data_IF_255230375596
#
_entry.id   IF_255230375596
#
_cell.length_a   1.000
_cell.length_b   1.000
_cell.length_c   1.000
_cell.angle_alpha   90.00
_cell.angle_beta   90.00
_cell.angle_gamma   90.00
#
_symmetry.space_group_name_H-M   'P 1'
#
loop_
_entity.id
_entity.type
_entity.pdbx_description
1 polymer ?
#
# COMPACT_ATOMS: atom_id res chain seq x y z
N UNK A 1 18.94 38.23 -27.80
CA UNK A 1 18.40 37.11 -28.16
C UNK A 1 19.71 36.15 -26.72
N UNK A 2 21.30 35.91 -26.92
CA UNK A 2 21.78 35.09 -25.97
C UNK A 2 21.59 35.37 -24.48
N UNK A 3 21.16 36.16 -24.29
CA UNK A 3 20.76 36.02 -22.86
C UNK A 3 20.00 35.13 -22.12
N UNK A 4 18.35 35.22 -23.27
CA UNK A 4 17.37 34.60 -22.64
C UNK A 4 17.55 33.17 -22.96
N UNK A 5 18.91 32.46 -24.02
CA UNK A 5 18.87 31.24 -23.79
C UNK A 5 19.89 30.58 -23.17
N UNK A 6 20.86 31.43 -22.32
CA UNK A 6 21.68 30.89 -21.37
C UNK A 6 20.66 30.89 -20.01
N UNK A 7 19.35 31.41 -19.85
CA UNK A 7 18.42 31.58 -18.69
C UNK A 7 18.31 30.22 -18.55
N UNK A 8 17.27 29.82 -19.74
CA UNK A 8 16.58 28.50 -20.29
C UNK A 8 18.02 27.35 -19.65
N UNK A 9 18.48 27.32 -20.22
CA UNK A 9 19.77 26.15 -20.03
C UNK A 9 19.87 26.02 -18.36
N UNK A 10 19.84 27.19 -17.88
CA UNK A 10 20.22 26.88 -16.82
C UNK A 10 19.26 26.98 -15.57
N UNK A 11 18.18 27.29 -16.02
CA UNK A 11 16.73 26.56 -15.23
C UNK A 11 16.50 25.10 -15.43
N UNK A 12 16.58 24.63 -16.53
CA UNK A 12 16.77 23.04 -17.14
C UNK A 12 17.39 22.62 -16.50
N UNK A 13 19.22 22.90 -16.42
CA UNK A 13 19.85 22.10 -15.58
C UNK A 13 19.83 22.14 -13.62
N UNK A 14 18.95 23.03 -13.56
CA UNK A 14 18.64 23.17 -12.05
C UNK A 14 17.70 21.99 -11.88
N UNK A 15 16.78 22.07 -12.66
CA UNK A 15 15.57 21.20 -12.61
C UNK A 15 16.37 19.76 -12.54
N UNK A 16 17.17 19.28 -13.88
CA UNK A 16 17.47 18.15 -14.07
C UNK A 16 18.16 17.88 -12.36
N UNK A 17 18.93 18.61 -11.85
CA UNK A 17 19.84 18.41 -10.73
C UNK A 17 19.05 18.06 -9.67
N UNK A 18 17.94 18.93 -9.49
CA UNK A 18 16.60 18.74 -8.17
C UNK A 18 16.31 17.48 -8.32
N UNK A 19 15.85 16.90 -10.03
CA UNK A 19 15.30 15.67 -9.53
C UNK A 19 16.13 14.52 -9.52
N UNK A 20 17.67 14.94 -10.12
CA UNK A 20 18.70 13.86 -9.21
C UNK A 20 19.02 13.67 -8.12
N UNK A 21 19.05 15.08 -7.31
CA UNK A 21 19.29 14.93 -5.85
C UNK A 21 17.68 14.04 -5.60
N UNK A 22 16.54 14.64 -5.81
CA UNK A 22 15.24 14.10 -5.82
C UNK A 22 15.53 12.46 -5.17
N UNK A 23 15.71 11.72 -6.74
CA UNK A 23 16.24 10.67 -6.63
C UNK A 23 17.10 9.85 -5.59
N UNK A 24 18.04 10.70 -5.59
CA UNK A 24 19.07 9.74 -4.80
C UNK A 24 18.69 9.79 -3.63
N UNK A 25 17.81 11.27 -2.98
CA UNK A 25 16.96 10.91 -1.49
C UNK A 25 16.40 10.00 -1.20
N UNK A 26 15.61 9.65 -2.34
CA UNK A 26 14.70 8.00 -2.26
C UNK A 26 15.49 6.86 -2.13
N UNK A 27 16.58 6.70 -2.69
CA UNK A 27 17.31 5.50 -2.42
C UNK A 27 17.83 5.63 -1.38
N UNK A 28 18.57 6.59 -0.04
CA UNK A 28 19.03 6.69 0.93
C UNK A 28 17.90 6.73 2.35
N UNK A 29 16.72 7.03 1.96
CA UNK A 29 15.51 6.86 3.11
C UNK A 29 15.73 5.97 4.49
N UNK A 30 15.72 6.12 5.64
CA UNK A 30 16.21 5.22 6.67
C UNK A 30 14.39 4.72 6.94
N UNK A 31 14.83 3.48 6.92
CA UNK A 31 13.85 2.63 7.49
C UNK A 31 13.89 2.05 8.81
N UNK A 32 12.69 2.71 9.60
CA UNK A 32 12.81 2.29 11.21
C UNK A 32 13.06 0.79 11.36
N UNK A 33 14.00 -0.27 12.11
CA UNK A 33 13.80 -1.74 12.35
C UNK A 33 12.06 -1.80 13.64
N UNK A 34 11.64 -2.52 13.54
CA UNK A 34 10.74 -2.96 14.46
C UNK A 34 11.06 -3.45 15.67
N UNK A 35 10.58 -3.05 16.87
CA UNK A 35 10.95 -3.16 17.95
C UNK A 35 11.07 -5.04 18.25
N UNK A 36 9.98 -5.13 18.15
CA UNK A 36 9.75 -6.78 18.42
C UNK A 36 9.02 -7.24 17.43
N UNK A 37 9.81 -8.46 16.54
CA UNK A 37 8.87 -9.34 16.00
C UNK A 37 9.03 -10.60 16.36
N UNK A 38 7.80 -11.08 16.54
CA UNK A 38 7.85 -12.62 17.14
C UNK A 38 8.39 -13.56 15.90
N UNK A 39 7.81 -14.81 16.11
CA UNK A 39 7.98 -16.04 15.28
C UNK A 39 7.16 -15.93 13.93
N UNK A 40 5.58 -15.49 14.44
CA UNK A 40 4.76 -15.63 13.20
C UNK A 40 5.05 -14.18 12.39
N UNK A 41 5.27 -13.35 13.51
CA UNK A 41 5.85 -11.55 11.96
C UNK A 41 6.95 -11.69 11.48
N UNK A 42 7.99 -12.48 11.91
CA UNK A 42 9.30 -13.25 11.13
C UNK A 42 8.65 -13.97 10.04
N UNK A 43 8.11 -14.70 9.87
CA UNK A 43 7.75 -15.67 9.12
C UNK A 43 6.96 -14.67 8.07
N UNK A 44 5.88 -14.17 8.60
CA UNK A 44 4.96 -13.28 7.27
C UNK A 44 5.46 -12.31 7.00
N UNK A 45 6.32 -11.50 7.70
CA UNK A 45 7.77 -11.11 7.01
C UNK A 45 8.52 -11.52 5.66
N UNK A 46 8.82 -12.58 5.81
CA UNK A 46 9.56 -13.69 5.21
C UNK A 46 9.20 -13.66 4.16
N UNK A 47 7.67 -14.31 3.72
CA UNK A 47 6.81 -14.32 3.26
C UNK A 47 6.85 -13.21 2.33
N UNK A 48 6.35 -12.44 2.89
CA UNK A 48 6.48 -10.63 1.65
C UNK A 48 7.46 -10.33 1.20
N UNK A 49 8.60 -10.85 1.74
CA UNK A 49 9.85 -10.25 0.52
C UNK A 49 10.41 -11.49 -0.39
N UNK A 50 9.51 -12.91 0.09
CA UNK A 50 10.01 -14.26 -1.02
C UNK A 50 9.58 -13.63 -2.04
N UNK A 51 10.77 -14.00 -3.47
CA UNK A 51 10.57 -13.46 -4.47
C UNK A 51 9.53 -14.56 -5.35
N UNK A 52 9.23 -15.86 -4.77
CA UNK A 52 8.64 -16.39 -5.52
C UNK A 52 6.84 -17.10 -4.87
N UNK A 53 7.45 -15.76 -3.90
CA UNK A 53 5.43 -15.05 -3.41
C UNK A 53 5.15 -14.05 -4.10
N UNK A 54 3.89 -14.17 -4.59
CA UNK A 54 2.98 -13.32 -5.17
C UNK A 54 1.86 -12.64 -4.32
N UNK A 55 1.50 -14.00 -3.39
CA UNK A 55 0.09 -13.47 -2.58
C UNK A 55 0.56 -14.08 -1.27
N UNK A 56 0.41 -13.27 -0.36
CA UNK A 56 0.33 -13.25 0.80
C UNK A 56 -0.88 -12.90 1.63
N UNK A 57 -1.94 -14.04 2.68
CA UNK A 57 -2.66 -13.63 3.54
C UNK A 57 -2.29 -14.03 4.58
N UNK A 58 -2.58 -12.74 5.53
CA UNK A 58 -2.71 -13.28 7.04
C UNK A 58 -4.09 -13.40 7.75
N UNK A 59 -3.80 -14.12 8.39
CA UNK A 59 -4.96 -13.63 9.66
C UNK A 59 -4.93 -13.79 10.98
N UNK A 60 -5.46 -12.45 11.73
CA UNK A 60 -5.04 -12.85 13.07
C UNK A 60 -5.67 -11.48 13.63
N UNK A 61 -6.05 -11.29 14.96
CA UNK A 61 -6.52 -10.45 16.11
C UNK A 61 -5.94 -8.96 15.67
N UNK A 62 -6.87 -8.16 15.94
CA UNK A 62 -6.60 -6.90 16.20
C UNK A 62 -5.14 -6.25 17.05
N UNK A 63 -4.86 -5.59 16.57
CA UNK A 63 -3.39 -5.41 17.20
C UNK A 63 -2.42 -6.07 16.79
N UNK A 64 -2.07 -7.35 16.43
CA UNK A 64 -0.99 -8.32 15.82
C UNK A 64 -0.30 -7.84 15.09
N UNK A 65 0.16 -6.20 14.89
CA UNK A 65 1.15 -5.89 13.61
C UNK A 65 0.88 -6.09 12.15
N UNK A 66 -0.05 -6.69 11.52
CA UNK A 66 -0.31 -7.15 10.50
C UNK A 66 -0.17 -5.73 9.39
N UNK A 67 -0.34 -4.67 9.79
CA UNK A 67 -0.55 -3.64 8.66
C UNK A 67 0.73 -3.50 8.74
N UNK A 68 1.45 -3.24 10.14
CA UNK A 68 2.59 -2.24 10.19
C UNK A 68 4.38 -3.41 9.39
N UNK A 69 4.03 -4.83 9.75
CA UNK A 69 4.58 -5.20 9.33
C UNK A 69 4.34 -5.45 7.38
N UNK A 70 3.45 -5.64 7.14
CA UNK A 70 3.06 -5.39 5.67
C UNK A 70 3.59 -4.00 4.81
N UNK A 71 3.25 -2.75 5.46
CA UNK A 71 3.95 -1.72 5.35
C UNK A 71 5.13 -1.68 5.37
N UNK A 72 6.16 -1.94 6.30
CA UNK A 72 7.64 -2.45 6.73
C UNK A 72 8.54 -3.31 5.49
N UNK A 73 7.75 -4.00 5.02
CA UNK A 73 8.09 -4.99 4.05
C UNK A 73 7.78 -4.67 2.81
N UNK A 74 7.19 -3.61 2.54
CA UNK A 74 6.49 -3.29 1.12
C UNK A 74 7.29 -1.81 1.31
N UNK A 75 7.78 -1.03 2.42
CA UNK A 75 8.92 0.29 2.47
C UNK A 75 10.46 -0.85 1.70
N UNK A 76 10.66 -1.40 2.26
CA UNK A 76 11.74 -2.23 2.10
C UNK A 76 11.96 -2.64 0.42
N UNK A 77 11.10 -3.55 -0.15
CA UNK A 77 11.18 -3.68 -1.20
C UNK A 77 11.08 -2.51 -2.31
N UNK A 78 10.22 -1.64 -1.77
CA UNK A 78 10.38 -0.20 -2.56
C UNK A 78 11.89 0.45 -2.26
N UNK A 79 12.54 0.40 -1.34
CA UNK A 79 13.66 1.14 -1.28
C UNK A 79 15.24 0.22 -1.93
N UNK A 80 14.64 -1.13 -2.00
CA UNK A 80 15.31 -2.07 -3.15
C UNK A 80 14.89 -1.73 -4.09
N UNK A 81 14.10 -1.11 -4.75
CA UNK A 81 13.81 -1.06 -6.52
C UNK A 81 13.14 -2.22 -6.66
N UNK A 82 12.63 -3.07 -5.91
CA UNK A 82 11.70 -4.66 -6.58
C UNK A 82 10.67 -4.12 -6.58
N UNK A 83 9.97 -3.03 -6.56
CA UNK A 83 8.92 -2.20 -6.66
C UNK A 83 8.91 -0.96 -7.12
N UNK A 84 7.93 -0.32 -7.97
CA UNK A 84 7.59 1.19 -8.12
C UNK A 84 6.92 1.79 -6.74
N UNK A 85 6.14 1.20 -6.58
CA UNK A 85 4.99 1.93 -5.60
C UNK A 85 4.43 0.51 -4.63
N UNK A 86 3.78 1.16 -3.68
CA UNK A 86 2.69 0.55 -2.79
C UNK A 86 1.44 0.82 -3.31
N UNK A 87 0.77 0.51 -3.22
CA UNK A 87 -1.08 0.48 -3.69
C UNK A 87 -1.29 -0.13 -1.95
N UNK A 88 -2.34 0.59 -1.13
CA UNK A 88 -2.79 0.34 -0.18
C UNK A 88 -4.53 0.53 -0.30
N UNK A 89 -5.52 -0.33 -0.08
CA UNK A 89 -6.65 -0.79 0.15
C UNK A 89 -7.24 -1.04 0.84
N UNK A 90 -8.49 -0.39 1.62
CA UNK A 90 -9.23 -0.62 2.79
C UNK A 90 -10.51 -0.52 2.26
N UNK A 91 -11.24 -1.11 3.07
CA UNK A 91 -13.25 -1.23 3.19
C UNK A 91 -13.35 0.46 3.35
N UNK A 92 -14.49 1.01 2.78
CA UNK A 92 -14.85 2.25 3.55
C UNK A 92 -16.23 1.39 4.18
N UNK A 93 -16.11 1.46 5.40
CA UNK A 93 -17.22 1.23 6.67
C UNK A 93 -17.81 2.74 6.40
N UNK A 94 -18.63 2.77 6.31
CA UNK A 94 -19.53 3.67 6.39
C UNK A 94 -20.45 3.90 7.53
N UNK A 95 -19.50 4.28 8.35
CA UNK A 95 -20.55 4.89 9.62
C UNK A 95 -21.48 5.29 9.33
N UNK A 96 -22.66 5.02 9.67
CA UNK A 96 -24.31 5.00 9.51
C UNK A 96 -24.64 6.44 9.66
N UNK A 97 -23.86 7.50 9.72
CA UNK A 97 -23.94 9.11 9.23
C UNK A 97 -23.61 9.71 8.35
N UNK A 98 -23.09 9.58 7.34
CA UNK A 98 -22.73 10.16 6.36
C UNK A 98 -22.13 9.33 5.19
N UNK A 99 -22.66 9.78 3.74
CA UNK A 99 -22.05 8.78 2.47
C UNK A 99 -20.86 10.07 2.26
N UNK A 100 -19.89 9.25 1.94
CA UNK A 100 -18.89 10.07 0.76
C UNK A 100 -19.25 11.21 0.65
N UNK A 101 -20.36 11.23 -0.50
CA UNK A 101 -21.32 12.11 -0.77
C UNK A 101 -21.33 13.43 0.01
N UNK A 102 -21.69 13.43 1.03
CA UNK A 102 -22.43 14.65 1.95
C UNK A 102 -20.91 15.20 2.96
N UNK A 103 -19.63 15.05 2.58
CA UNK A 103 -18.68 15.36 3.13
C UNK A 103 -18.47 16.77 2.31
N UNK A 104 -17.76 18.08 2.90
CA UNK A 104 -17.28 18.93 2.37
C UNK A 104 -15.82 18.98 2.13
N UNK A 105 -15.57 19.41 0.81
CA UNK A 105 -14.73 19.30 0.57
C UNK A 105 -14.08 18.97 -1.03
N UNK A 106 -12.34 19.32 -1.48
CA UNK A 106 -11.92 18.54 -2.57
C UNK A 106 -12.04 17.09 -2.42
N UNK A 107 -11.65 16.36 -3.52
CA UNK A 107 -12.16 15.02 -3.74
C UNK A 107 -10.54 14.39 -2.93
N UNK A 108 -10.03 14.96 -2.31
CA UNK A 108 -8.58 14.52 -1.88
C UNK A 108 -8.80 14.27 -0.32
N UNK A 109 -9.21 15.67 -0.09
CA UNK A 109 -9.89 15.85 1.65
C UNK A 109 -10.76 14.76 1.68
N UNK A 110 -11.69 14.04 1.09
CA UNK A 110 -12.60 12.73 1.39
C UNK A 110 -11.93 11.21 1.37
N UNK A 111 -10.75 11.41 0.95
CA UNK A 111 -10.38 10.13 0.96
C UNK A 111 -8.77 10.26 2.04
N UNK A 112 -9.02 11.51 2.36
CA UNK A 112 -7.95 11.02 3.75
C UNK A 112 -8.00 10.43 4.81
N UNK A 113 -8.82 10.62 5.29
CA UNK A 113 -9.38 9.41 6.75
C UNK A 113 -9.39 7.89 5.92
N UNK A 114 -9.15 7.33 4.89
CA UNK A 114 -8.96 6.09 4.76
C UNK A 114 -7.31 5.70 4.37
N UNK A 115 -6.69 7.24 3.53
CA UNK A 115 -5.12 7.10 3.64
C UNK A 115 -4.11 6.94 4.83
N UNK A 116 -5.23 7.96 6.24
CA UNK A 116 -4.52 8.25 7.65
C UNK A 116 -4.03 6.75 7.80
N UNK A 117 -4.57 5.53 7.87
CA UNK A 117 -3.58 4.51 8.16
C UNK A 117 -2.28 4.15 7.79
N UNK A 118 -2.69 4.19 6.67
CA UNK A 118 -1.16 3.83 5.83
C UNK A 118 -0.17 4.71 6.10
N UNK A 119 -0.32 6.54 6.09
CA UNK A 119 0.13 7.55 6.17
C UNK A 119 0.98 7.71 7.71
N UNK A 120 0.29 7.38 8.92
CA UNK A 120 0.78 7.51 9.85
C UNK A 120 1.71 5.85 10.09
N UNK A 121 1.51 4.98 9.62
CA UNK A 121 2.26 3.58 9.14
C UNK A 121 3.88 3.82 8.63
N UNK A 122 3.72 4.60 7.39
CA UNK A 122 4.70 4.98 7.04
C UNK A 122 5.72 6.30 7.37
N UNK A 123 5.01 7.19 8.35
CA UNK A 123 5.86 8.24 8.90
C UNK A 123 6.16 7.53 10.47
N UNK A 124 5.62 6.36 11.02
CA UNK A 124 6.06 5.99 11.90
C UNK A 124 7.66 5.11 11.62
N UNK A 125 7.53 4.53 10.54
CA UNK A 125 8.63 3.09 10.10
C UNK A 125 9.64 4.15 9.56
N UNK A 126 9.33 5.49 9.11
CA UNK A 126 10.42 5.92 8.33
C UNK A 126 10.55 7.68 8.96
N UNK A 127 9.97 8.71 8.23
CA UNK A 127 9.91 10.26 9.08
C UNK A 127 8.75 10.58 8.32
N UNK A 128 8.33 11.57 9.18
CA UNK A 128 7.34 12.80 8.28
C UNK A 128 8.18 12.87 6.60
N UNK A 129 9.03 13.70 6.80
CA UNK A 129 9.58 14.16 5.45
C UNK A 129 10.07 12.93 4.31
N UNK A 130 9.86 12.03 4.73
CA UNK A 130 10.17 11.02 3.65
C UNK A 130 8.71 10.31 3.59
N UNK A 131 7.14 10.34 4.19
CA UNK A 131 6.37 10.04 4.13
C UNK A 131 5.80 11.00 2.69
N UNK A 132 5.83 12.83 2.90
CA UNK A 132 5.50 13.45 2.56
C UNK A 132 6.46 13.43 1.13
N UNK A 133 7.49 12.98 0.05
CA UNK A 133 8.23 12.45 -1.05
C UNK A 133 7.49 11.41 -1.33
N UNK A 134 7.16 10.30 -0.64
CA UNK A 134 7.17 9.63 -1.29
C UNK A 134 5.33 9.31 -1.90
N UNK A 135 4.54 10.02 -0.88
CA UNK A 135 3.55 10.50 -1.39
C UNK A 135 3.44 11.35 -2.22
N UNK A 136 4.04 12.49 -2.76
CA UNK A 136 4.61 13.43 -3.52
C UNK A 136 4.80 12.68 -4.80
N UNK A 137 5.47 11.68 -4.72
CA UNK A 137 6.02 11.28 -5.74
C UNK A 137 5.32 10.03 -6.54
N UNK A 138 4.31 10.01 -5.85
CA UNK A 138 2.99 8.92 -6.01
C UNK A 138 3.90 7.48 -6.04
N UNK A 139 4.61 7.34 -4.84
CA UNK A 139 4.85 5.68 -4.45
C UNK A 139 4.26 5.13 -3.12
N UNK A 140 3.38 5.67 -2.74
CA UNK A 140 2.44 5.56 -1.77
C UNK A 140 1.23 5.96 -2.50
N UNK A 141 -0.06 5.32 -2.32
CA UNK A 141 -1.17 5.81 -2.83
C UNK A 141 -2.26 4.91 -1.66
N UNK A 142 -3.41 5.65 -1.28
CA UNK A 142 -4.52 4.64 -0.85
C UNK A 142 -5.35 4.66 -1.67
N UNK A 143 -5.96 3.76 -2.30
CA UNK A 143 -7.14 3.52 -3.03
C UNK A 143 -8.35 3.22 -2.42
N UNK A 144 -9.43 3.82 -2.04
CA UNK A 144 -10.61 3.03 -1.85
C UNK A 144 -11.34 1.49 -2.91
N UNK A 145 -11.69 1.09 -1.79
CA UNK A 145 -12.00 -0.40 -2.80
C UNK A 145 -12.89 -0.17 -4.04
N UNK A 146 -14.16 0.90 -3.82
CA UNK A 146 -14.90 1.32 -5.15
C UNK A 146 -14.27 2.03 -6.46
N UNK A 147 -12.86 2.20 -6.13
CA UNK A 147 -11.76 2.84 -7.30
C UNK A 147 -10.97 1.62 -8.20
N UNK A 148 -11.15 0.77 -7.68
CA UNK A 148 -10.21 -0.71 -8.29
C UNK A 148 -10.64 -0.68 -9.37
N UNK A 149 -11.76 -0.81 -10.07
CA UNK A 149 -12.35 -1.61 -10.49
C UNK A 149 -11.54 -0.49 -12.16
N UNK A 150 -11.44 -1.52 -13.35
CA UNK A 150 -10.94 -0.75 -14.35
C UNK A 150 -9.52 -0.86 -13.99
N UNK A 151 -8.55 -0.84 -12.92
CA UNK A 151 -7.40 -0.53 -12.55
C UNK A 151 -6.18 -1.70 -13.18
N UNK A 152 -5.39 -1.93 -13.50
CA UNK A 152 -4.14 -2.99 -13.51
C UNK A 152 -2.85 -2.71 -12.45
N UNK A 153 -2.82 -3.50 -11.68
CA UNK A 153 -1.63 -2.87 -10.87
C UNK A 153 -0.11 -3.68 -11.17
N UNK A 154 0.57 -2.86 -11.73
CA UNK A 154 1.86 -3.51 -12.42
C UNK A 154 3.08 -2.91 -11.42
N UNK A 155 4.35 -3.80 -10.94
CA UNK A 155 5.58 -3.36 -10.88
C UNK A 155 5.21 -2.70 -9.03
N UNK A 156 4.34 -3.37 -8.29
CA UNK A 156 3.88 -3.01 -7.11
C UNK A 156 3.48 -3.68 -5.74
N UNK A 157 3.31 -3.14 -4.63
CA UNK A 157 2.83 -3.92 -3.55
C UNK A 157 1.65 -3.68 -3.41
N UNK A 158 0.67 -4.39 -3.59
CA UNK A 158 -0.62 -4.35 -2.76
C UNK A 158 -1.51 -4.29 -1.60
N UNK A 159 -1.18 -3.96 -0.58
CA UNK A 159 -1.51 -4.42 0.31
C UNK A 159 -3.30 -3.88 0.91
N UNK A 160 -3.91 -5.15 1.54
CA UNK A 160 -5.65 -4.62 1.33
C UNK A 160 -5.59 -5.36 2.42
N UNK A 161 -5.80 -3.67 3.59
CA UNK A 161 -6.25 -4.05 4.76
C UNK A 161 -7.29 -4.39 5.32
N UNK A 162 -7.70 -4.39 6.64
CA UNK A 162 -9.02 -5.08 6.75
C UNK A 162 -9.97 -5.92 6.04
N UNK A 163 -9.35 -7.02 5.14
CA UNK A 163 -10.07 -7.80 4.42
C UNK A 163 -11.56 -8.29 5.17
N UNK A 164 -11.23 -8.68 6.50
CA UNK A 164 -12.69 -8.81 6.96
C UNK A 164 -14.07 -8.17 6.34
N UNK A 165 -13.50 -7.26 6.49
CA UNK A 165 -14.82 -5.92 5.47
C UNK A 165 -14.95 -5.89 4.73
N UNK A 166 -14.34 -7.03 3.31
CA UNK A 166 -14.41 -6.70 2.33
C UNK A 166 -15.53 -7.71 1.60
N UNK A 167 -16.61 -7.90 1.14
CA UNK A 167 -17.36 -8.51 0.49
C UNK A 167 -16.44 -9.68 -0.49
N UNK A 168 -16.81 -10.89 -0.77
CA UNK A 168 -16.51 -11.72 -1.75
C UNK A 168 -16.12 -10.72 -3.29
N UNK A 169 -17.20 -10.11 -3.96
CA UNK A 169 -17.16 -9.30 -5.16
C UNK A 169 -16.28 -8.70 -4.80
N UNK A 170 -16.03 -7.88 -3.80
CA UNK A 170 -14.52 -6.50 -3.78
C UNK A 170 -13.77 -7.01 -3.67
N UNK A 171 -13.03 -8.34 -2.96
CA UNK A 171 -12.26 -8.86 -2.97
C UNK A 171 -11.72 -9.68 -4.20
N UNK A 172 -12.64 -10.33 -4.95
CA UNK A 172 -12.68 -11.14 -6.26
C UNK A 172 -12.19 -9.29 -7.53
N UNK A 173 -12.64 -8.33 -6.90
CA UNK A 173 -12.33 -7.62 -8.19
C UNK A 173 -10.78 -7.29 -7.69
N UNK A 174 -10.26 -6.91 -6.80
CA UNK A 174 -9.27 -6.40 -6.34
C UNK A 174 -8.01 -7.44 -6.64
N UNK A 175 -8.16 -8.81 -6.38
CA UNK A 175 -7.51 -9.48 -6.59
C UNK A 175 -7.23 -10.22 -8.01
N UNK A 176 -8.14 -9.75 -8.96
CA UNK A 176 -8.07 -9.83 -10.29
C UNK A 176 -7.36 -8.64 -11.23
N UNK A 177 -7.09 -7.62 -10.40
CA UNK A 177 -6.77 -6.53 -10.80
C UNK A 177 -4.80 -6.60 -11.13
N UNK A 178 -4.60 -8.07 -10.77
CA UNK A 178 -3.26 -8.73 -11.06
C UNK A 178 -2.53 -8.55 -12.06
N UNK A 179 -1.23 -7.47 -11.84
CA UNK A 179 -0.29 -7.21 -13.30
C UNK A 179 1.47 -7.84 -13.12
N UNK A 180 1.49 -7.55 -14.05
CA UNK A 180 3.51 -8.13 -13.99
C UNK A 180 4.11 -7.43 -12.70
N UNK A 181 4.71 -7.95 -11.61
CA UNK A 181 5.69 -7.52 -10.80
C UNK A 181 4.81 -7.06 -9.58
N UNK A 182 3.88 -7.50 -9.75
CA UNK A 182 2.73 -7.11 -8.71
C UNK A 182 3.03 -8.47 -7.61
N UNK A 183 3.03 -8.05 -6.39
CA UNK A 183 2.89 -8.84 -5.13
C UNK A 183 1.50 -8.45 -4.19
N UNK A 184 0.76 -9.18 -3.76
CA UNK A 184 -0.43 -8.52 -3.19
C UNK A 184 -0.38 -9.25 -1.23
N UNK A 185 -0.91 -8.29 -0.58
CA UNK A 185 -0.42 -8.50 1.08
C UNK A 185 -1.64 -8.17 1.63
N UNK A 186 -2.58 -9.50 2.03
CA UNK A 186 -3.93 -9.48 1.87
C UNK A 186 -4.13 -9.85 3.68
N UNK A 187 -4.74 -8.51 4.51
CA UNK A 187 -4.48 -8.43 5.93
C UNK A 187 -5.97 -8.53 6.35
N UNK A 188 -6.56 -9.23 7.18
CA UNK A 188 -7.45 -9.39 7.60
C UNK A 188 -8.05 -10.39 9.28
N UNK A 189 -8.84 -10.35 9.51
CA UNK A 189 -9.24 -10.85 11.27
C UNK A 189 -10.59 -11.55 10.70
N UNK A 190 -10.44 -13.06 10.46
CA UNK A 190 -11.87 -14.00 10.26
C UNK A 190 -12.95 -14.04 11.51
N UNK A 191 -12.51 -13.31 12.73
CA UNK A 191 -13.16 -13.26 14.33
C UNK A 191 -13.51 -12.03 14.20
N UNK A 192 -13.55 -11.08 13.52
CA UNK A 192 -14.00 -9.74 13.58
C UNK A 192 -14.53 -9.19 12.48
N UNK A 193 -15.88 -8.75 12.01
CA UNK A 193 -16.57 -8.60 10.68
C UNK A 193 -17.11 -7.69 10.96
N UNK A 194 -17.52 -6.23 10.90
CA UNK A 194 -18.33 -4.88 10.89
C UNK A 194 -19.21 -5.41 9.55
N UNK A 195 -19.36 -6.46 8.63
CA UNK A 195 -20.27 -6.86 7.48
C UNK A 195 -20.74 -8.30 7.83
N UNK A 196 -22.13 -8.10 7.49
CA UNK A 196 -22.50 -9.50 7.87
C UNK A 196 -22.06 -10.62 6.87
N UNK A 197 -21.34 -10.06 5.42
CA UNK A 197 -21.08 -11.06 4.22
C UNK A 197 -19.87 -10.93 3.97
N UNK A 198 -18.98 -11.35 5.26
CA UNK A 198 -17.62 -10.87 4.63
C UNK A 198 -17.21 -12.06 3.85
N UNK A 199 -15.99 -11.81 2.78
CA UNK A 199 -15.85 -12.67 1.39
C UNK A 199 -14.15 -13.43 2.30
N UNK A 200 -13.99 -12.68 3.75
CA UNK A 200 -12.32 -12.92 3.36
C UNK A 200 -12.37 -14.49 4.01
N UNK A 201 -12.81 -14.82 4.46
CA UNK A 201 -12.63 -16.34 5.29
C UNK A 201 -13.05 -17.49 3.66
N UNK A 202 -13.56 -17.43 3.38
CA UNK A 202 -13.97 -18.08 1.76
C UNK A 202 -13.13 -17.78 1.17
N UNK A 203 -12.43 -16.66 0.95
CA UNK A 203 -11.36 -16.56 0.04
C UNK A 203 -9.97 -17.09 0.58
N UNK A 204 -9.52 -16.68 1.62
CA UNK A 204 -8.77 -17.61 2.74
C UNK A 204 -8.39 -19.02 2.74
N UNK A 205 -9.40 -19.23 2.93
CA UNK A 205 -9.72 -21.11 2.79
C UNK A 205 -9.23 -21.78 1.47
N UNK A 206 -9.77 -21.19 -0.08
CA UNK A 206 -9.38 -21.43 -1.31
C UNK A 206 -7.95 -21.14 -1.59
N UNK A 207 -7.52 -19.80 -1.19
CA UNK A 207 -5.95 -19.77 -1.46
C UNK A 207 -5.01 -20.39 -0.30
N UNK A 208 -5.70 -21.12 0.83
CA UNK A 208 -4.74 -22.14 1.83
C UNK A 208 -4.99 -23.29 1.00
N UNK A 209 -5.74 -23.87 0.37
CA UNK A 209 -6.37 -25.05 -0.72
C UNK A 209 -4.95 -25.30 -2.06
N UNK A 210 -4.84 -23.99 -2.49
CA UNK A 210 -4.28 -23.94 -4.03
C UNK A 210 -2.54 -24.10 -3.62
N UNK A 211 -2.33 -25.55 -3.57
CA UNK A 211 -0.58 -25.81 -4.22
C UNK A 211 -0.45 -24.46 -5.05
N UNK A 212 0.80 -23.94 -5.08
CA UNK A 212 1.19 -22.81 -6.09
C UNK A 212 1.63 -23.76 -7.22
N UNK A 213 0.77 -23.37 -8.41
CA UNK A 213 1.08 -23.48 -9.73
C UNK A 213 1.76 -22.79 -10.19
N UNK A 214 3.20 -23.19 -10.62
CA UNK A 214 3.89 -22.43 -11.27
C UNK A 214 3.65 -22.23 -12.86
#
# INVERSE_FOLDING_TARGET
MRKKATRLVRETQLDDFEEKMKDNFLLDFKIKRPFYLNHNHKEFYSQIRNTNTNMVFVDGPAGSAKTYIAIYAALEELKEEKVERIIYIRSVIESAAKSLGSLPGEVDDKFLPYAMPLIEKVREITSDSTCGVLKNKGMIEAIPVNFVRGLTFNNCVVIVDEAQNLTKGELTTILTRFGRGTKYVVCGDTHQSDINKSGFSEVYQKFSTVDCVE
#
